data_IF_119338271043
#
_entry.id   IF_119338271043
#
_cell.length_a   1.000
_cell.length_b   1.000
_cell.length_c   1.000
_cell.angle_alpha   90.00
_cell.angle_beta   90.00
_cell.angle_gamma   90.00
#
_symmetry.space_group_name_H-M   'P 1'
#
loop_
_entity.id
_entity.type
_entity.pdbx_description
1 polymer ?
#
# COMPACT_ATOMS: atom_id res chain seq x y z
N UNK A 1 -33.56 -18.60 -35.90
CA UNK A 1 -33.02 -17.51 -35.34
C UNK A 1 -32.66 -18.05 -33.61
N UNK A 2 -33.25 -18.40 -33.24
CA UNK A 2 -32.97 -19.07 -31.82
C UNK A 2 -31.39 -20.14 -31.63
N UNK A 3 -31.44 -21.20 -32.99
CA UNK A 3 -29.78 -21.65 -32.87
C UNK A 3 -28.68 -21.14 -33.30
N UNK A 4 -28.92 -19.82 -34.21
CA UNK A 4 -27.54 -19.14 -34.24
C UNK A 4 -27.42 -18.25 -33.02
N UNK A 5 -28.17 -17.99 -32.17
CA UNK A 5 -28.05 -16.96 -30.94
C UNK A 5 -27.50 -18.10 -29.77
N UNK A 6 -27.79 -19.10 -29.82
CA UNK A 6 -27.39 -20.15 -29.13
C UNK A 6 -25.98 -20.50 -28.89
N UNK A 7 -25.39 -20.47 -30.16
CA UNK A 7 -24.11 -20.87 -31.09
C UNK A 7 -22.92 -19.61 -30.69
N UNK A 8 -24.01 -18.21 -30.46
CA UNK A 8 -22.88 -17.21 -30.22
C UNK A 8 -22.65 -17.00 -28.88
N UNK A 9 -24.01 -17.79 -27.62
CA UNK A 9 -23.63 -17.42 -26.34
C UNK A 9 -22.95 -18.57 -25.96
N UNK A 10 -22.25 -19.53 -26.63
CA UNK A 10 -21.40 -21.32 -26.29
C UNK A 10 -20.00 -20.28 -26.34
N UNK A 11 -19.83 -19.31 -27.26
CA UNK A 11 -18.29 -18.61 -27.57
C UNK A 11 -17.81 -17.62 -26.61
N UNK A 12 -19.38 -16.63 -26.42
CA UNK A 12 -19.50 -15.67 -25.38
C UNK A 12 -18.71 -16.27 -24.06
N UNK A 13 -19.22 -17.46 -23.61
CA UNK A 13 -19.53 -17.58 -21.95
C UNK A 13 -17.90 -17.83 -21.52
N UNK A 14 -17.25 -18.47 -22.52
CA UNK A 14 -15.50 -18.52 -21.83
C UNK A 14 -14.79 -17.46 -22.03
N UNK A 15 -15.40 -16.72 -23.16
CA UNK A 15 -14.58 -14.80 -23.20
C UNK A 15 -14.43 -14.35 -22.07
N UNK A 16 -15.74 -14.17 -21.41
CA UNK A 16 -16.38 -13.69 -20.39
C UNK A 16 -15.57 -14.22 -19.15
N UNK A 17 -15.55 -15.40 -19.08
CA UNK A 17 -15.19 -15.94 -17.85
C UNK A 17 -13.51 -16.07 -17.58
N UNK A 18 -12.66 -16.11 -18.97
CA UNK A 18 -11.15 -15.70 -19.18
C UNK A 18 -11.12 -13.79 -18.81
N UNK A 19 -12.20 -12.89 -19.57
CA UNK A 19 -11.94 -11.44 -18.70
C UNK A 19 -11.98 -11.44 -17.36
N UNK A 20 -13.22 -11.52 -16.94
CA UNK A 20 -13.31 -11.72 -15.95
C UNK A 20 -12.02 -11.81 -15.07
N UNK A 21 -11.46 -13.48 -15.35
CA UNK A 21 -10.19 -13.87 -14.35
C UNK A 21 -9.12 -12.92 -14.53
N UNK A 22 -8.82 -12.81 -15.66
CA UNK A 22 -7.53 -11.42 -16.16
C UNK A 22 -8.10 -10.35 -15.37
N UNK A 23 -8.80 -9.89 -15.32
CA UNK A 23 -9.23 -8.70 -15.23
C UNK A 23 -8.89 -8.20 -12.91
N UNK A 24 -9.39 -9.24 -12.64
CA UNK A 24 -9.02 -9.89 -11.17
C UNK A 24 -7.41 -10.04 -10.97
N UNK A 25 -7.14 -10.34 -11.36
CA UNK A 25 -5.32 -10.71 -11.01
C UNK A 25 -4.49 -9.54 -11.65
N UNK A 26 -4.88 -8.65 -12.63
CA UNK A 26 -4.47 -7.17 -12.78
C UNK A 26 -4.31 -6.29 -12.42
N UNK A 27 -5.83 -6.09 -11.42
CA UNK A 27 -6.00 -5.39 -10.34
C UNK A 27 -5.09 -5.35 -9.15
N UNK A 28 -5.12 -7.01 -8.43
CA UNK A 28 -3.87 -7.54 -7.82
C UNK A 28 -3.41 -7.12 -7.69
N UNK A 29 -2.06 -7.19 -8.51
CA UNK A 29 -0.95 -6.67 -8.99
C UNK A 29 -0.94 -5.27 -9.09
N UNK A 30 -1.49 -4.48 -9.55
CA UNK A 30 -1.77 -2.73 -9.77
C UNK A 30 -1.54 -2.44 -8.18
N UNK A 31 -2.66 -3.01 -7.15
CA UNK A 31 -2.78 -2.75 -6.12
C UNK A 31 -1.87 -3.00 -5.00
N UNK A 32 -0.90 -4.19 -5.04
CA UNK A 32 0.61 -4.50 -4.65
C UNK A 32 1.88 -3.79 -5.21
N UNK A 33 1.95 -3.39 -6.18
CA UNK A 33 2.77 -2.46 -6.93
C UNK A 33 2.54 -0.98 -6.18
N UNK A 34 1.12 -0.69 -6.08
CA UNK A 34 0.80 0.86 -5.11
C UNK A 34 1.09 0.62 -3.63
N UNK A 35 1.09 -0.44 -3.44
CA UNK A 35 1.08 -0.76 -1.84
C UNK A 35 2.65 -0.25 -1.45
N UNK A 36 3.78 -1.55 -2.36
CA UNK A 36 5.24 -1.19 -2.68
C UNK A 36 5.89 0.27 -2.03
N UNK A 37 5.20 0.69 -3.57
CA UNK A 37 5.37 2.10 -3.61
C UNK A 37 4.99 3.42 -2.23
N UNK A 38 4.16 3.06 -1.83
CA UNK A 38 3.44 3.49 -0.60
C UNK A 38 4.53 3.59 0.35
N UNK A 39 5.11 2.13 0.94
CA UNK A 39 5.56 1.74 1.45
C UNK A 39 6.90 2.34 1.65
N UNK A 40 7.85 2.05 0.21
CA UNK A 40 8.93 3.06 -0.24
C UNK A 40 8.81 4.34 -0.05
N UNK A 41 8.11 5.19 -0.46
CA UNK A 41 8.20 6.42 -0.17
C UNK A 41 8.05 7.04 1.53
N UNK A 42 7.08 6.22 2.01
CA UNK A 42 7.16 6.38 3.51
C UNK A 42 8.88 6.13 4.05
N UNK A 43 8.98 5.44 3.65
CA UNK A 43 10.81 4.52 4.44
C UNK A 43 11.83 5.66 3.99
N UNK A 44 11.76 6.43 1.90
CA UNK A 44 12.65 7.02 2.04
C UNK A 44 12.68 8.63 2.42
N UNK A 45 11.30 8.78 3.10
CA UNK A 45 10.83 10.38 2.82
C UNK A 45 11.67 10.51 5.05
N UNK A 46 11.28 8.97 5.77
CA UNK A 46 11.53 8.97 6.91
C UNK A 46 13.22 8.99 7.10
N UNK A 47 13.93 8.38 5.99
CA UNK A 47 15.49 8.86 5.89
C UNK A 47 15.76 9.86 5.51
N UNK A 48 15.06 10.86 4.72
CA UNK A 48 15.03 12.54 4.43
C UNK A 48 14.96 13.16 5.69
N UNK A 49 14.27 12.60 6.57
CA UNK A 49 13.55 13.63 7.89
C UNK A 49 14.83 13.48 8.84
N UNK A 50 15.26 12.27 8.78
CA UNK A 50 15.88 11.60 9.50
C UNK A 50 17.62 12.78 9.62
N UNK A 51 18.07 12.87 8.14
CA UNK A 51 19.39 13.60 7.72
C UNK A 51 19.16 14.92 8.00
N UNK A 52 17.70 15.44 7.91
CA UNK A 52 17.57 17.25 8.61
C UNK A 52 17.70 17.10 9.70
N UNK A 53 17.83 16.25 10.70
CA UNK A 53 18.15 16.32 11.79
C UNK A 53 16.79 16.58 13.10
N UNK A 54 17.48 16.75 14.41
CA UNK A 54 16.48 17.13 15.03
C UNK A 54 14.90 17.88 14.96
N UNK A 55 14.15 17.65 15.36
CA UNK A 55 12.90 18.60 15.03
C UNK A 55 12.37 18.94 13.79
N UNK A 56 13.42 18.13 12.77
CA UNK A 56 12.63 17.82 11.68
C UNK A 56 11.20 17.66 11.07
N UNK A 57 10.15 18.09 10.49
CA UNK A 57 8.81 17.46 10.15
C UNK A 57 8.32 17.65 9.08
N UNK A 58 7.30 16.79 8.49
CA UNK A 58 6.92 16.49 7.36
C UNK A 58 5.58 15.64 7.18
N UNK A 59 4.66 16.41 6.69
CA UNK A 59 3.58 15.30 6.22
C UNK A 59 3.88 14.67 4.78
N UNK A 60 3.57 14.12 4.16
CA UNK A 60 3.17 13.32 3.12
C UNK A 60 2.18 12.79 3.00
N UNK A 61 1.68 12.86 1.39
CA UNK A 61 0.83 11.96 1.36
C UNK A 61 1.01 10.87 0.31
N UNK A 62 0.38 9.55 0.62
CA UNK A 62 0.27 8.51 -0.05
C UNK A 62 -0.88 7.37 -0.27
N UNK A 63 -0.70 6.91 -1.54
CA UNK A 63 -2.20 6.67 -1.99
C UNK A 63 -1.84 5.25 -1.77
N UNK A 64 -2.78 4.94 -0.67
CA UNK A 64 -2.88 3.41 -0.07
C UNK A 64 -4.32 2.29 -1.24
N UNK A 65 -3.64 1.18 -1.29
CA UNK A 65 -4.69 0.36 -2.66
C UNK A 65 -5.88 0.18 -1.44
N UNK A 66 -6.60 -0.51 -2.23
CA UNK A 66 -7.55 -1.28 -1.38
C UNK A 66 -7.22 -2.71 -0.86
N UNK A 67 -7.69 -3.10 0.38
CA UNK A 67 -7.67 -3.85 1.13
C UNK A 67 -6.35 -4.09 2.36
N UNK A 68 -5.94 -2.82 2.40
CA UNK A 68 -4.89 -2.37 3.48
C UNK A 68 -6.00 -2.84 4.76
N UNK A 69 -5.21 -3.68 5.17
CA UNK A 69 -5.86 -4.41 7.00
C UNK A 69 -4.93 -3.51 8.33
N UNK A 70 -3.57 -3.66 7.84
CA UNK A 70 -2.92 -2.80 9.20
C UNK A 70 -1.29 -2.42 8.25
N UNK A 71 -0.69 -1.39 9.10
CA UNK A 71 0.42 -0.75 9.53
C UNK A 71 1.06 -0.97 10.43
N UNK A 72 2.68 -1.26 10.23
CA UNK A 72 3.75 -1.16 11.73
C UNK A 72 4.83 -0.90 11.14
N UNK A 73 5.43 0.13 12.20
CA UNK A 73 6.52 0.83 11.70
C UNK A 73 7.40 0.42 13.07
N UNK A 74 8.78 -0.23 12.62
CA UNK A 74 9.32 -0.94 13.39
C UNK A 74 11.35 -1.53 12.94
N UNK A 75 12.29 -0.89 13.95
CA UNK A 75 13.77 -0.95 13.57
C UNK A 75 14.39 -0.62 12.30
N UNK A 76 13.53 0.52 12.03
CA UNK A 76 14.18 0.80 9.98
C UNK A 76 13.27 0.11 9.26
N UNK A 77 12.22 -0.77 9.39
CA UNK A 77 10.68 -1.08 8.59
C UNK A 77 9.65 -0.41 8.55
N UNK A 78 9.07 -0.38 7.53
CA UNK A 78 7.47 0.11 7.71
C UNK A 78 7.09 -0.97 6.86
N UNK A 79 6.12 -1.50 7.68
CA UNK A 79 5.60 -2.78 6.89
C UNK A 79 3.96 -2.39 7.05
N UNK A 80 3.15 -2.74 5.26
CA UNK A 80 2.30 -2.60 5.14
C UNK A 80 1.19 -3.92 5.11
N UNK A 81 0.32 -4.61 5.82
CA UNK A 81 -0.17 -5.66 5.94
C UNK A 81 -1.51 -5.55 4.60
N UNK A 82 -1.43 -6.74 3.81
CA UNK A 82 -3.27 -6.01 2.99
C UNK A 82 -3.74 -7.40 2.54
N UNK A 83 -4.65 -7.49 2.15
CA UNK A 83 -5.14 -8.57 1.42
C UNK A 83 -5.31 -8.45 -0.17
N UNK A 84 -4.44 -9.10 -0.80
CA UNK A 84 -4.35 -9.28 -2.29
C UNK A 84 -4.87 -10.40 -2.96
N UNK A 85 -6.30 -10.55 -3.51
CA UNK A 85 -6.91 -11.98 -3.91
C UNK A 85 -7.14 -12.68 -3.34
N UNK A 86 -7.39 -12.38 -2.05
CA UNK A 86 -7.85 -13.50 -0.83
C UNK A 86 -6.40 -13.97 -0.18
N UNK A 87 -5.22 -13.25 -0.65
CA UNK A 87 -4.10 -13.80 0.44
C UNK A 87 -3.54 -12.37 0.93
N UNK A 88 -2.93 -13.02 2.28
CA UNK A 88 -2.98 -11.68 3.11
C UNK A 88 -1.11 -11.65 2.77
N UNK A 89 -0.98 -10.45 2.48
CA UNK A 89 0.80 -10.17 1.78
C UNK A 89 0.83 -8.47 3.09
N UNK A 90 2.70 -8.93 3.22
CA UNK A 90 3.27 -7.87 3.67
C UNK A 90 4.06 -7.18 3.19
N UNK A 91 3.63 -5.95 3.15
CA UNK A 91 4.49 -4.77 1.55
C UNK A 91 5.84 -4.50 3.15
N UNK A 92 7.02 -4.51 2.55
CA UNK A 92 7.88 -4.35 3.45
C UNK A 92 8.63 -3.52 2.38
N UNK A 93 9.39 -1.51 3.39
CA UNK A 93 10.35 -0.68 2.81
C UNK A 93 11.12 -0.85 4.61
N UNK A 94 12.55 -0.70 3.90
CA UNK A 94 13.49 -0.61 4.79
C UNK A 94 13.96 0.94 4.66
N UNK A 95 14.50 1.56 5.52
CA UNK A 95 15.20 2.63 5.64
C UNK A 95 16.48 2.69 6.54
N UNK A 96 17.08 3.90 6.27
CA UNK A 96 18.50 4.06 7.51
C UNK A 96 18.31 4.32 8.62
N UNK A 97 17.06 4.74 8.77
CA UNK A 97 16.68 5.98 9.76
C UNK A 97 16.31 4.99 11.04
N UNK A 98 16.41 5.26 11.81
CA UNK A 98 15.97 4.60 13.24
C UNK A 98 14.28 4.95 13.27
N UNK A 99 13.56 4.51 12.62
CA UNK A 99 12.41 4.67 12.52
C UNK A 99 11.40 4.11 13.82
N UNK A 100 10.44 5.08 14.48
CA UNK A 100 9.03 4.30 15.30
C UNK A 100 7.99 4.70 15.18
N UNK A 101 6.84 4.48 15.90
CA UNK A 101 5.67 4.97 15.73
C UNK A 101 4.65 4.33 15.19
N UNK A 102 3.04 4.25 15.03
CA UNK A 102 2.25 3.40 14.92
C UNK A 102 1.42 3.98 13.78
N UNK A 103 1.25 2.72 12.53
CA UNK A 103 0.37 2.91 11.70
C UNK A 103 -1.12 1.96 12.06
N UNK A 104 -0.72 1.67 12.55
CA UNK A 104 -2.30 0.40 13.15
C UNK A 104 -3.44 0.95 12.74
N UNK A 105 -4.44 0.18 12.58
CA UNK A 105 -5.60 0.26 12.15
C UNK A 105 -6.07 0.11 10.48
N UNK A 106 -7.39 -0.54 10.56
CA UNK A 106 -7.49 -0.96 9.12
C UNK A 106 -7.72 0.44 8.47
N UNK A 107 -7.23 0.92 7.40
CA UNK A 107 -7.38 1.90 6.59
C UNK A 107 -8.47 1.64 5.09
N UNK A 108 -8.95 2.57 4.65
CA UNK A 108 -9.82 3.03 3.66
C UNK A 108 -8.77 2.86 2.33
N UNK A 109 -8.78 2.56 1.14
CA UNK A 109 -8.23 2.98 0.09
C UNK A 109 -8.04 4.76 0.15
N UNK A 110 -7.25 4.91 -0.34
CA UNK A 110 -6.98 6.26 -1.09
C UNK A 110 -6.05 7.15 -0.46
N UNK A 111 -6.02 8.50 -0.50
CA UNK A 111 -4.66 9.59 0.09
C UNK A 111 -5.00 9.30 1.93
N UNK A 112 -3.22 8.69 2.39
CA UNK A 112 -3.32 8.70 3.78
C UNK A 112 -2.97 10.20 4.35
N UNK A 113 -2.74 10.88 4.93
CA UNK A 113 -1.33 11.59 5.18
C UNK A 113 -0.85 11.46 6.41
N UNK A 114 0.52 11.31 6.42
CA UNK A 114 1.54 10.71 7.56
C UNK A 114 2.35 11.67 7.67
N UNK A 115 2.31 11.29 9.17
CA UNK A 115 3.30 12.76 9.43
C UNK A 115 4.97 11.64 10.29
N UNK A 116 5.80 12.67 9.85
CA UNK A 116 7.03 12.09 9.97
C UNK A 116 7.79 13.20 10.86
N UNK A 117 8.14 12.93 12.01
CA UNK A 117 8.92 13.91 13.16
C UNK A 117 10.29 13.29 13.76
N UNK A 118 11.03 13.87 13.20
CA UNK A 118 12.69 13.65 14.06
C UNK A 118 12.72 14.29 15.30
N UNK A 119 12.65 12.89 16.10
CA UNK A 119 12.40 13.55 17.89
C UNK A 119 13.68 13.85 18.21
N UNK A 120 14.56 14.61 18.50
CA UNK A 120 15.24 14.69 19.56
C UNK A 120 16.63 14.51 18.23
N UNK A 121 16.93 14.36 17.24
CA UNK A 121 17.59 13.91 16.36
C UNK A 121 17.92 12.09 16.71
N UNK A 122 16.72 11.38 16.92
CA UNK A 122 17.70 9.91 17.65
C UNK A 122 16.80 8.74 16.73
N UNK A 123 15.40 8.98 16.24
CA UNK A 123 14.34 8.56 15.86
C UNK A 123 13.30 9.34 14.88
N UNK A 124 12.77 8.58 13.96
CA UNK A 124 11.34 9.55 13.46
C UNK A 124 10.42 8.75 13.68
N UNK A 125 9.68 9.33 14.28
CA UNK A 125 8.40 9.17 14.61
C UNK A 125 7.25 9.48 13.42
N UNK A 126 6.49 8.15 12.95
CA UNK A 126 5.68 7.82 12.36
C UNK A 126 4.46 7.44 12.80
N UNK A 127 3.49 8.25 12.08
CA UNK A 127 2.23 8.88 12.58
C UNK A 127 0.77 8.73 11.30
N UNK A 128 -0.07 8.75 11.40
CA UNK A 128 -1.43 9.10 11.15
C UNK A 128 -1.60 10.92 10.89
N UNK A 129 -1.25 11.82 10.00
CA UNK A 129 -1.78 12.85 10.61
C UNK A 129 -3.09 13.16 10.54
N UNK A 130 -4.04 14.19 11.47
CA UNK A 130 -4.94 14.53 11.79
C UNK A 130 -5.35 15.88 10.82
#
# INVERSE_FOLDING_TARGET
MLVMASFAVIFIIPLALVFLSSSNSELGKASLLQAKASVRTIADEAGEIYLQGANASKVIIVNYPDGVLNGSVDNGLVVLRMNADGRQLDMVGSTFANVTGNLAGKRTAGLQRISLVNVDGTYVNITYAQ
#
